data_IF_707370869671
#
_entry.id   IF_707370869671
#
_cell.length_a   1.000
_cell.length_b   1.000
_cell.length_c   1.000
_cell.angle_alpha   90.00
_cell.angle_beta   90.00
_cell.angle_gamma   90.00
#
_symmetry.space_group_name_H-M   'P 1'
#
loop_
_entity.id
_entity.type
_entity.pdbx_description
1 polymer ?
#
# COMPACT_ATOMS: atom_id res chain seq x y z
N UNK A 1 -63.56 -50.99 -32.72
CA UNK A 1 -62.72 -49.94 -32.71
C UNK A 1 -63.35 -49.21 -31.69
N UNK A 2 -62.90 -49.26 -29.99
CA UNK A 2 -63.21 -48.18 -29.29
C UNK A 2 -62.87 -46.71 -29.10
N UNK A 3 -63.80 -45.95 -29.17
CA UNK A 3 -62.88 -44.56 -28.51
C UNK A 3 -62.18 -44.36 -27.23
N UNK A 4 -60.93 -43.76 -27.10
CA UNK A 4 -60.15 -43.31 -26.59
C UNK A 4 -60.41 -42.04 -25.95
N UNK A 5 -60.84 -41.13 -25.26
CA UNK A 5 -60.96 -39.69 -24.80
C UNK A 5 -59.95 -38.95 -24.59
N UNK A 6 -59.49 -37.99 -25.22
CA UNK A 6 -58.26 -36.71 -24.87
C UNK A 6 -58.92 -36.69 -23.36
N UNK A 7 -57.55 -36.39 -22.36
CA UNK A 7 -57.34 -35.81 -21.03
C UNK A 7 -56.53 -34.55 -20.96
N UNK A 8 -56.59 -33.65 -20.58
CA UNK A 8 -55.65 -32.12 -20.52
C UNK A 8 -54.49 -32.55 -19.16
N UNK A 9 -53.24 -32.47 -19.41
CA UNK A 9 -52.28 -32.48 -18.54
C UNK A 9 -52.64 -31.31 -17.92
N UNK A 10 -52.83 -31.31 -16.32
CA UNK A 10 -52.92 -29.77 -15.46
C UNK A 10 -51.12 -29.60 -14.94
N UNK A 11 -50.88 -28.27 -15.49
CA UNK A 11 -49.63 -27.79 -15.35
C UNK A 11 -49.51 -27.10 -14.06
N UNK A 12 -48.57 -28.19 -12.94
CA UNK A 12 -48.42 -27.43 -11.58
C UNK A 12 -46.70 -26.83 -11.82
N UNK A 13 -47.08 -25.95 -11.57
CA UNK A 13 -45.97 -24.72 -11.67
C UNK A 13 -44.69 -25.78 -10.67
N UNK A 14 -43.84 -26.00 -11.00
CA UNK A 14 -42.59 -26.14 -9.90
C UNK A 14 -42.23 -24.77 -9.36
N UNK A 15 -42.16 -24.66 -8.19
CA UNK A 15 -41.39 -23.77 -7.70
C UNK A 15 -40.39 -24.03 -7.67
N UNK A 16 -39.29 -23.31 -8.54
CA UNK A 16 -38.00 -22.81 -8.37
C UNK A 16 -37.61 -21.99 -7.39
N UNK A 17 -37.15 -22.63 -6.57
CA UNK A 17 -36.58 -22.23 -5.04
C UNK A 17 -35.12 -21.49 -5.48
N UNK A 18 -35.00 -20.69 -5.92
CA UNK A 18 -33.64 -19.48 -6.27
C UNK A 18 -32.86 -19.96 -5.04
N UNK A 19 -31.86 -20.41 -5.05
CA UNK A 19 -30.54 -20.01 -4.36
C UNK A 19 -30.04 -18.51 -4.61
N UNK A 20 -30.76 -17.64 -3.62
CA UNK A 20 -30.37 -16.90 -3.76
C UNK A 20 -28.49 -17.15 -3.79
N UNK A 21 -27.67 -16.27 -4.94
CA UNK A 21 -26.23 -16.42 -5.07
C UNK A 21 -25.69 -15.85 -4.10
N UNK A 22 -24.79 -16.01 -2.69
CA UNK A 22 -24.05 -15.30 -1.90
C UNK A 22 -23.26 -14.72 -2.67
N UNK A 23 -23.83 -12.68 -2.11
CA UNK A 23 -23.12 -11.95 -2.83
C UNK A 23 -21.28 -12.11 -2.20
N UNK A 24 -20.63 -12.47 -3.16
CA UNK A 24 -19.12 -12.49 -3.17
C UNK A 24 -18.39 -10.95 -2.78
N UNK A 25 -17.57 -10.86 -1.95
CA UNK A 25 -17.15 -9.24 -2.04
C UNK A 25 -15.62 -9.52 -2.93
N UNK A 26 -15.51 -8.37 -3.42
CA UNK A 26 -14.35 -8.43 -4.52
C UNK A 26 -13.07 -8.98 -3.77
N UNK A 27 -13.00 -8.35 -2.58
CA UNK A 27 -11.78 -8.67 -1.61
C UNK A 27 -10.91 -9.76 -1.29
N UNK A 28 -12.51 -11.13 -1.03
CA UNK A 28 -12.07 -11.76 -0.43
C UNK A 28 -11.91 -13.28 -1.69
N UNK A 29 -11.74 -12.74 -2.87
CA UNK A 29 -11.21 -14.03 -4.67
C UNK A 29 -10.46 -13.11 -5.09
N UNK A 30 -9.63 -12.11 -4.08
CA UNK A 30 -8.46 -11.28 -4.94
C UNK A 30 -7.78 -12.33 -5.22
N UNK A 31 -6.96 -12.23 -6.02
CA UNK A 31 -6.31 -13.36 -6.95
C UNK A 31 -4.51 -13.04 -6.35
N UNK A 32 -4.07 -12.30 -5.73
CA UNK A 32 -2.92 -11.95 -5.30
C UNK A 32 -2.81 -12.33 -3.76
N UNK A 33 -0.74 -11.58 -3.39
CA UNK A 33 -1.28 -12.00 -2.32
C UNK A 33 -1.36 -10.65 -1.07
N UNK A 34 -1.65 -10.18 -1.32
CA UNK A 34 -2.24 -8.59 -0.65
C UNK A 34 -3.32 -9.42 0.72
N UNK A 35 -3.30 -8.68 2.01
CA UNK A 35 -4.01 -9.08 3.00
C UNK A 35 -4.69 -8.06 2.95
N UNK A 36 -6.38 -8.22 3.33
CA UNK A 36 -7.42 -7.56 3.14
C UNK A 36 -7.79 -7.32 4.91
N UNK A 37 -8.41 -5.97 5.38
CA UNK A 37 -8.98 -6.29 6.67
C UNK A 37 -9.97 -4.83 6.69
N UNK A 38 -10.58 -4.57 7.79
CA UNK A 38 -11.83 -4.12 7.77
C UNK A 38 -12.64 -3.84 6.85
N UNK A 39 -13.52 -5.00 6.22
CA UNK A 39 -14.14 -5.12 5.21
C UNK A 39 -13.53 -4.72 3.89
N UNK A 40 -12.35 -5.26 3.76
CA UNK A 40 -11.63 -4.83 2.29
C UNK A 40 -11.16 -3.24 2.00
N UNK A 41 -11.03 -2.16 3.37
CA UNK A 41 -10.72 -0.99 3.53
C UNK A 41 -9.66 -0.68 3.27
N UNK A 42 -8.83 -1.64 3.94
CA UNK A 42 -7.49 -1.99 4.18
C UNK A 42 -6.92 -3.42 2.95
N UNK A 43 -5.74 -2.66 2.38
CA UNK A 43 -5.30 -3.37 1.34
C UNK A 43 -4.04 -2.97 2.03
N UNK A 44 -2.63 -4.16 1.89
CA UNK A 44 -1.45 -4.64 2.33
C UNK A 44 -0.52 -5.74 1.43
N UNK A 45 0.67 -5.36 1.55
CA UNK A 45 1.56 -6.70 1.09
C UNK A 45 1.53 -8.32 2.59
N UNK A 46 1.51 -8.88 2.01
CA UNK A 46 1.89 -10.21 2.84
C UNK A 46 2.68 -9.85 4.35
N UNK A 47 3.67 -9.02 3.47
CA UNK A 47 5.16 -8.83 4.35
C UNK A 47 4.72 -7.63 5.27
N UNK A 48 4.77 -7.14 5.93
CA UNK A 48 4.05 -6.10 7.09
C UNK A 48 4.66 -5.76 8.09
N UNK A 49 5.53 -6.56 8.24
CA UNK A 49 6.53 -6.53 9.89
C UNK A 49 7.85 -5.57 9.61
N UNK A 50 8.15 -5.04 8.81
CA UNK A 50 8.81 -3.55 8.56
C UNK A 50 7.96 -2.40 8.79
N UNK A 51 6.80 -2.60 7.95
CA UNK A 51 5.61 -1.60 8.56
C UNK A 51 5.50 -1.47 10.02
N UNK A 52 5.69 -1.73 10.62
CA UNK A 52 5.42 -2.12 12.37
C UNK A 52 6.55 -1.74 12.97
N UNK A 53 7.71 -1.64 12.21
CA UNK A 53 8.82 -1.28 12.69
C UNK A 53 8.90 0.52 12.68
N UNK A 54 8.68 0.62 11.47
CA UNK A 54 8.27 2.16 10.63
C UNK A 54 7.76 3.12 11.75
N UNK A 55 6.28 2.04 12.02
CA UNK A 55 5.34 2.83 13.02
C UNK A 55 5.92 2.87 14.66
N UNK A 56 6.51 2.25 14.55
CA UNK A 56 7.51 2.12 16.17
C UNK A 56 8.03 3.24 16.51
N UNK A 57 9.09 3.32 15.04
CA UNK A 57 10.32 4.48 15.20
C UNK A 57 9.75 5.43 15.33
N UNK A 58 8.60 5.90 14.69
CA UNK A 58 7.86 7.56 14.49
C UNK A 58 7.28 7.28 15.79
N UNK A 59 6.31 6.62 16.19
CA UNK A 59 5.60 7.09 17.50
C UNK A 59 6.34 7.04 18.43
N UNK A 60 7.87 6.11 19.02
CA UNK A 60 8.53 6.08 19.63
C UNK A 60 9.30 7.61 20.11
N UNK A 61 10.03 7.56 18.64
CA UNK A 61 10.79 8.95 18.63
C UNK A 61 10.35 10.51 18.77
N UNK A 62 8.60 10.46 18.53
CA UNK A 62 8.18 11.45 18.55
C UNK A 62 7.41 12.17 20.16
N UNK A 63 7.07 10.63 20.57
CA UNK A 63 7.40 10.42 22.08
C UNK A 63 8.15 10.98 23.03
N UNK A 64 9.31 10.43 22.95
CA UNK A 64 10.40 11.13 23.51
C UNK A 64 10.21 12.51 23.20
N UNK A 65 10.22 12.75 22.17
CA UNK A 65 10.26 14.48 22.01
C UNK A 65 9.13 14.83 22.34
N UNK A 66 8.16 14.77 22.85
CA UNK A 66 7.08 15.12 23.14
C UNK A 66 6.82 14.81 24.87
N UNK A 67 7.53 13.95 25.08
CA UNK A 67 7.57 13.63 27.07
C UNK A 67 8.82 14.64 27.59
N UNK A 68 10.20 14.54 26.66
CA UNK A 68 11.40 14.95 27.82
C UNK A 68 11.69 16.71 26.98
N UNK A 69 11.35 17.14 25.65
CA UNK A 69 11.72 18.09 24.88
C UNK A 69 10.83 19.11 25.18
N UNK A 70 9.65 18.87 24.82
CA UNK A 70 7.98 19.84 24.93
C UNK A 70 8.06 20.45 26.03
N UNK A 71 7.62 19.51 27.16
CA UNK A 71 7.38 20.59 28.68
C UNK A 71 8.82 21.83 28.87
N UNK A 72 10.15 21.47 28.60
CA UNK A 72 10.66 22.24 29.10
C UNK A 72 10.45 23.27 27.57
N UNK A 73 10.40 23.22 26.37
CA UNK A 73 10.64 24.28 25.03
C UNK A 73 9.34 24.94 25.56
N UNK A 74 8.11 24.14 25.95
CA UNK A 74 6.66 25.04 25.94
C UNK A 74 7.07 26.22 26.82
N UNK A 75 7.27 26.23 28.44
CA UNK A 75 7.27 27.24 29.24
C UNK A 75 8.65 28.11 28.75
N UNK A 76 9.87 27.49 28.55
CA UNK A 76 10.87 28.50 28.05
C UNK A 76 10.97 29.26 26.67
N UNK A 77 10.46 28.13 25.31
CA UNK A 77 10.66 28.90 24.27
C UNK A 77 9.16 29.69 23.73
N UNK A 78 8.29 28.87 23.93
CA UNK A 78 6.83 28.99 23.29
C UNK A 78 5.63 27.57 23.56
N UNK A 79 4.38 27.54 23.56
CA UNK A 79 3.84 26.76 23.87
C UNK A 79 3.38 26.03 22.49
N UNK A 80 3.61 26.87 21.51
CA UNK A 80 3.03 26.81 20.36
C UNK A 80 3.82 25.49 19.70
N UNK A 81 5.33 25.15 20.36
CA UNK A 81 6.07 23.84 19.72
C UNK A 81 5.28 22.48 19.95
N UNK A 82 4.73 22.21 21.26
CA UNK A 82 3.97 21.20 20.88
C UNK A 82 2.86 21.19 19.73
N UNK A 83 2.27 22.18 19.86
CA UNK A 83 1.18 22.04 19.20
C UNK A 83 1.19 21.74 17.84
N UNK A 84 2.44 22.69 16.96
CA UNK A 84 3.12 22.12 15.70
C UNK A 84 4.06 21.19 15.54
N UNK A 85 4.39 20.33 16.87
CA UNK A 85 5.22 19.29 16.75
C UNK A 85 3.77 18.25 16.76
N UNK A 86 2.64 18.34 17.35
CA UNK A 86 1.53 17.51 17.08
C UNK A 86 0.41 16.91 15.82
N UNK A 87 0.42 18.47 15.19
CA UNK A 87 -0.11 18.83 14.03
C UNK A 87 1.15 17.77 12.56
N UNK A 88 1.83 17.73 13.52
CA UNK A 88 3.24 17.31 12.00
C UNK A 88 3.70 15.63 12.06
N UNK A 89 2.81 15.34 13.52
CA UNK A 89 2.86 14.21 13.94
C UNK A 89 1.96 13.61 12.98
N UNK A 90 0.29 13.82 13.83
CA UNK A 90 -0.77 13.69 13.19
C UNK A 90 -0.52 13.21 11.36
N UNK A 91 -0.05 14.61 10.87
CA UNK A 91 0.00 14.28 9.61
C UNK A 91 0.47 13.77 8.67
N UNK A 92 2.14 13.01 9.33
CA UNK A 92 3.00 12.23 8.94
C UNK A 92 2.00 10.86 8.97
N UNK A 93 1.83 10.46 10.46
CA UNK A 93 0.92 9.29 10.32
C UNK A 93 -0.04 8.93 9.40
N UNK A 94 -1.10 9.83 9.45
CA UNK A 94 -1.79 9.93 8.48
C UNK A 94 -1.81 9.78 7.13
N UNK A 95 -0.69 10.39 6.50
CA UNK A 95 0.12 10.18 4.93
C UNK A 95 0.67 8.69 5.03
N UNK A 96 1.57 8.29 6.23
CA UNK A 96 1.68 7.04 6.35
C UNK A 96 0.73 6.33 5.93
N UNK A 97 -0.70 6.26 6.72
CA UNK A 97 -1.70 4.70 6.70
C UNK A 97 -2.12 5.32 5.22
N UNK A 98 -2.43 6.26 4.97
CA UNK A 98 -3.11 6.49 3.33
C UNK A 98 -1.98 5.75 2.48
N UNK A 99 -0.93 6.07 2.61
CA UNK A 99 -0.09 5.31 1.64
C UNK A 99 -0.09 3.70 1.55
N UNK A 100 0.37 3.02 2.77
CA UNK A 100 0.04 1.61 3.32
C UNK A 100 -1.03 0.89 2.92
N UNK A 101 -2.16 1.61 3.22
CA UNK A 101 -3.54 1.01 3.29
C UNK A 101 -4.33 1.25 2.51
N UNK A 102 -3.71 1.81 1.47
CA UNK A 102 -4.68 1.92 -0.08
C UNK A 102 -3.85 1.16 -0.88
N UNK A 103 -5.08 0.91 -2.02
CA UNK A 103 -4.50 0.07 -3.64
C UNK A 103 -4.32 0.85 -4.14
N UNK A 104 -2.29 0.45 -4.54
CA UNK A 104 -1.17 1.30 -5.22
C UNK A 104 -1.86 1.37 -6.83
N UNK A 105 -2.53 0.83 -7.37
CA UNK A 105 -2.99 0.77 -8.65
C UNK A 105 -2.95 -1.02 -9.09
N UNK A 106 -3.81 -1.85 -8.31
CA UNK A 106 -3.64 -2.83 -8.73
C UNK A 106 -4.42 -3.18 -10.23
N UNK A 107 -4.18 -3.54 -11.19
CA UNK A 107 -4.38 -4.04 -12.51
C UNK A 107 -5.51 -5.24 -12.72
N UNK A 108 -6.46 -5.13 -12.45
CA UNK A 108 -7.44 -6.50 -12.69
C UNK A 108 -6.33 -7.56 -13.91
N UNK A 109 -6.35 -8.63 -12.95
CA UNK A 109 -5.82 -10.27 -14.09
C UNK A 109 -7.27 -10.44 -15.07
N UNK A 110 -6.45 -10.81 -15.81
CA UNK A 110 -7.44 -11.00 -17.28
C UNK A 110 -8.30 -12.46 -16.61
N UNK A 111 -9.98 -12.21 -17.30
CA UNK A 111 -10.83 -13.41 -17.51
C UNK A 111 -10.38 -14.27 -17.97
N UNK A 112 -11.02 -15.99 -17.48
CA UNK A 112 -10.79 -17.00 -17.87
C UNK A 112 -10.44 -16.97 -19.82
N UNK A 113 -12.11 -16.01 -20.41
CA UNK A 113 -11.74 -15.75 -21.42
C UNK A 113 -11.01 -14.67 -22.51
N UNK A 114 -10.58 -13.70 -21.75
CA UNK A 114 -9.72 -13.41 -22.10
C UNK A 114 -8.12 -13.76 -22.28
N UNK A 115 -7.99 -14.01 -21.10
CA UNK A 115 -6.80 -14.96 -21.08
C UNK A 115 -6.62 -16.10 -21.94
N UNK A 116 -7.68 -17.20 -22.73
CA UNK A 116 -7.47 -17.84 -23.60
C UNK A 116 -7.57 -17.12 -25.04
N UNK A 117 -7.91 -16.14 -25.16
CA UNK A 117 -8.28 -15.14 -26.27
C UNK A 117 -6.90 -14.73 -26.68
N UNK A 118 -6.23 -14.17 -25.80
CA UNK A 118 -4.75 -13.24 -25.62
C UNK A 118 -3.90 -14.23 -26.07
N UNK A 119 -3.92 -15.74 -25.30
CA UNK A 119 -3.06 -17.10 -25.45
C UNK A 119 -3.00 -17.56 -26.73
N UNK A 120 -4.48 -17.90 -27.31
CA UNK A 120 -4.51 -17.58 -28.95
C UNK A 120 -3.82 -16.88 -29.73
N UNK A 121 -3.85 -15.62 -29.40
CA UNK A 121 -3.35 -14.47 -30.21
C UNK A 121 -1.59 -14.70 -30.48
N UNK A 122 -1.18 -14.91 -29.08
CA UNK A 122 0.07 -15.19 -28.66
C UNK A 122 0.81 -16.95 -29.71
N UNK A 123 -0.38 -17.49 -29.68
CA UNK A 123 0.43 -18.55 -30.28
C UNK A 123 0.12 -18.67 -31.80
N UNK A 124 -0.69 -17.80 -32.30
CA UNK A 124 -0.88 -17.83 -33.86
C UNK A 124 0.38 -17.61 -34.59
N UNK A 125 1.27 -18.62 -35.18
CA UNK A 125 2.72 -18.47 -36.15
C UNK A 125 2.25 -17.32 -36.99
N UNK A 126 3.30 -16.19 -37.06
CA UNK A 126 3.44 -15.33 -37.88
C UNK A 126 3.61 -16.03 -39.36
N UNK A 127 3.04 -15.49 -40.35
CA UNK A 127 2.48 -16.37 -41.79
C UNK A 127 3.57 -16.38 -43.15
N UNK A 128 5.42 -15.84 -42.43
CA UNK A 128 6.14 -15.33 -43.29
C UNK A 128 7.73 -15.58 -42.40
N UNK A 129 7.81 -16.32 -41.47
CA UNK A 129 8.87 -16.46 -40.95
C UNK A 129 9.33 -17.78 -41.09
N UNK A 130 11.00 -18.30 -41.16
CA UNK A 130 10.95 -19.15 -41.61
C UNK A 130 11.12 -20.60 -40.14
N UNK A 131 10.65 -21.74 -40.36
CA UNK A 131 10.16 -23.07 -39.57
C UNK A 131 10.97 -23.18 -38.73
N UNK A 132 11.21 -22.50 -37.76
CA UNK A 132 12.04 -22.51 -35.92
C UNK A 132 10.81 -22.22 -35.64
N UNK A 133 10.88 -23.07 -34.56
CA UNK A 133 10.08 -22.65 -32.73
C UNK A 133 10.46 -21.38 -32.31
N UNK A 134 9.49 -20.11 -32.39
CA UNK A 134 10.20 -19.14 -31.72
C UNK A 134 8.80 -18.77 -30.85
N UNK A 135 9.11 -18.72 -30.00
CA UNK A 135 8.26 -18.65 -28.73
C UNK A 135 7.73 -17.49 -28.74
N UNK A 136 6.08 -17.69 -28.62
CA UNK A 136 5.35 -17.10 -29.09
C UNK A 136 5.69 -15.01 -28.44
N UNK A 137 4.96 -14.56 -29.60
CA UNK A 137 5.62 -13.44 -28.97
C UNK A 137 5.36 -12.67 -27.64
N UNK A 138 5.72 -12.38 -26.93
CA UNK A 138 6.06 -11.65 -25.30
C UNK A 138 5.84 -10.26 -25.42
N UNK A 139 5.57 -9.96 -26.49
CA UNK A 139 5.17 -8.50 -26.76
C UNK A 139 4.28 -8.31 -27.78
N UNK A 140 3.35 -7.68 -27.42
CA UNK A 140 2.47 -6.53 -28.59
C UNK A 140 2.67 -5.33 -28.34
N UNK A 141 2.45 -4.65 -29.92
CA UNK A 141 3.16 -3.34 -30.16
C UNK A 141 1.82 -2.46 -30.27
N UNK A 142 1.48 -1.49 -29.65
CA UNK A 142 0.84 -0.78 -29.51
C UNK A 142 0.92 1.23 -30.40
N UNK A 143 0.21 1.85 -31.29
CA UNK A 143 0.40 2.57 -31.11
C UNK A 143 -0.51 3.70 -30.29
N UNK A 144 0.47 4.54 -29.51
CA UNK A 144 -0.04 5.40 -28.47
C UNK A 144 0.65 6.91 -29.15
N UNK A 145 -0.90 7.56 -29.52
CA UNK A 145 -0.42 9.28 -30.17
C UNK A 145 0.69 9.32 -30.97
N UNK A 146 0.60 8.21 -32.13
CA UNK A 146 1.90 7.77 -33.45
C UNK A 146 2.87 7.37 -33.24
N UNK A 147 3.54 7.13 -31.73
CA UNK A 147 4.18 6.62 -31.36
C UNK A 147 3.86 5.14 -31.17
N UNK A 148 5.04 4.10 -31.57
CA UNK A 148 5.20 2.45 -31.61
C UNK A 148 5.31 2.20 -29.93
N UNK A 149 4.64 1.47 -29.20
CA UNK A 149 4.88 0.97 -28.10
C UNK A 149 4.89 -0.78 -27.74
N UNK A 150 5.56 -0.80 -27.29
CA UNK A 150 5.99 -1.92 -27.25
C UNK A 150 5.36 -2.96 -25.52
N UNK A 151 4.47 -3.16 -25.29
CA UNK A 151 4.28 -4.03 -24.12
C UNK A 151 4.28 -5.09 -23.90
N UNK A 152 4.53 -5.42 -22.75
CA UNK A 152 5.06 -7.08 -22.08
C UNK A 152 3.96 -7.86 -21.54
N UNK A 153 3.84 -9.03 -22.09
CA UNK A 153 3.32 -9.78 -21.67
C UNK A 153 3.42 -10.30 -20.00
N UNK A 154 2.20 -10.85 -19.03
CA UNK A 154 2.61 -11.20 -17.55
C UNK A 154 2.19 -12.49 -17.97
N UNK A 155 2.73 -13.27 -17.70
CA UNK A 155 1.95 -14.87 -17.16
C UNK A 155 1.04 -15.04 -16.31
N UNK A 156 1.19 -14.25 -15.15
CA UNK A 156 0.64 -14.87 -13.52
C UNK A 156 -0.77 -13.93 -14.13
N UNK A 157 -0.80 -12.40 -14.16
CA UNK A 157 -1.81 -11.71 -14.09
C UNK A 157 -2.74 -12.15 -15.89
N UNK A 158 -1.94 -12.89 -16.37
CA UNK A 158 -2.38 -13.11 -18.47
C UNK A 158 -2.82 -11.84 -19.14
N UNK A 159 -2.12 -10.90 -18.69
CA UNK A 159 -2.43 -9.17 -19.79
C UNK A 159 -1.29 -9.09 -19.78
N UNK A 160 -1.43 -7.64 -21.29
CA UNK A 160 -0.57 -7.13 -21.74
C UNK A 160 -0.68 -6.53 -20.99
N UNK A 161 1.13 -5.87 -20.31
CA UNK A 161 0.78 -4.96 -18.91
C UNK A 161 1.32 -3.24 -19.84
N UNK A 162 -0.06 -2.44 -20.00
CA UNK A 162 -0.16 -0.85 -20.29
C UNK A 162 1.22 -0.40 -20.05
N UNK A 163 1.56 0.74 -20.74
CA UNK A 163 2.99 1.44 -20.77
C UNK A 163 2.84 1.75 -18.88
N UNK A 164 4.33 1.19 -18.37
CA UNK A 164 4.82 2.17 -17.13
C UNK A 164 4.33 0.83 -16.20
N UNK A 165 3.35 0.09 -16.59
CA UNK A 165 3.31 -1.16 -15.40
C UNK A 165 4.11 -2.33 -15.17
N UNK A 166 4.15 -2.60 -13.92
CA UNK A 166 5.09 -3.77 -13.52
C UNK A 166 4.45 -4.58 -12.74
N UNK A 167 4.36 -6.21 -12.75
CA UNK A 167 4.80 -6.41 -12.24
C UNK A 167 5.33 -7.17 -10.48
N UNK A 168 4.68 -7.43 -9.97
CA UNK A 168 5.40 -7.12 -8.18
C UNK A 168 4.90 -8.56 -7.84
N UNK A 169 6.11 -9.38 -7.51
CA UNK A 169 6.18 -11.00 -6.92
C UNK A 169 5.75 -10.58 -5.98
N UNK A 170 6.13 -10.01 -5.20
CA UNK A 170 5.79 -10.04 -3.67
C UNK A 170 4.26 -10.01 -2.88
N UNK A 171 3.68 -8.68 -3.70
CA UNK A 171 2.53 -8.77 -3.61
C UNK A 171 1.55 -9.79 -4.74
N UNK A 172 2.27 -9.91 -5.76
CA UNK A 172 1.66 -11.28 -6.80
C UNK A 172 0.92 -10.71 -7.57
N UNK A 173 0.74 -9.21 -8.43
CA UNK A 173 0.02 -8.51 -9.10
C UNK A 173 0.90 -7.08 -9.73
N UNK A 174 0.05 -6.83 -10.90
CA UNK A 174 0.38 -5.65 -11.98
C UNK A 174 0.36 -4.40 -11.30
N UNK A 175 0.77 -3.73 -11.52
CA UNK A 175 0.58 -2.29 -10.59
C UNK A 175 0.91 -1.35 -11.58
N UNK A 176 -0.33 -0.47 -11.84
CA UNK A 176 -0.09 0.81 -12.98
C UNK A 176 0.78 1.43 -12.23
N UNK A 177 1.58 2.36 -13.67
CA UNK A 177 2.62 3.21 -13.27
C UNK A 177 3.67 2.49 -11.35
N UNK A 178 3.64 1.63 -11.91
CA UNK A 178 4.67 0.92 -10.99
C UNK A 178 6.00 1.65 -10.29
N UNK A 179 6.14 2.30 -9.23
CA UNK A 179 7.20 2.83 -8.79
C UNK A 179 8.41 1.79 -8.18
N UNK A 180 7.89 1.19 -7.12
CA UNK A 180 8.56 0.14 -6.29
C UNK A 180 8.32 -0.49 -5.67
N UNK A 181 8.16 -1.82 -4.68
CA UNK A 181 7.67 -2.25 -3.24
C UNK A 181 8.36 -1.56 -1.86
N UNK A 182 7.21 -0.77 -1.26
CA UNK A 182 8.70 -0.40 -0.09
C UNK A 182 7.71 -1.33 0.79
N UNK A 183 8.77 -1.55 1.48
CA UNK A 183 8.84 -3.01 2.92
C UNK A 183 8.16 -1.59 4.16
N UNK A 184 8.90 -0.74 4.47
CA UNK A 184 8.69 0.35 5.25
C UNK A 184 6.87 0.76 5.17
N UNK A 185 6.35 0.88 4.11
CA UNK A 185 5.08 0.73 4.20
C UNK A 185 4.31 -0.61 4.01
N UNK A 186 4.68 -1.43 3.94
CA UNK A 186 3.91 -2.95 3.49
C UNK A 186 3.20 -2.62 2.61
N UNK A 187 3.48 -2.45 1.84
CA UNK A 187 2.64 -2.07 0.07
C UNK A 187 3.28 -1.80 -0.75
N UNK A 188 2.92 -2.12 -2.18
CA UNK A 188 3.74 -1.26 -3.27
C UNK A 188 3.36 0.36 -3.42
N UNK A 189 4.25 1.23 -3.92
CA UNK A 189 4.06 2.53 -4.46
C UNK A 189 3.63 2.50 -6.14
N UNK A 190 2.39 3.03 -6.19
CA UNK A 190 1.88 3.27 -8.08
C UNK A 190 1.39 4.21 -7.74
N UNK A 191 0.89 4.39 -9.06
CA UNK A 191 -0.64 5.18 -9.63
C UNK A 191 -1.17 5.53 -8.75
N UNK A 192 -1.96 5.45 -7.81
CA UNK A 192 -3.02 5.74 -6.71
C UNK A 192 -3.19 6.19 -5.27
N UNK A 193 -1.81 5.59 -5.04
CA UNK A 193 -1.04 5.66 -3.34
C UNK A 193 0.50 7.31 -3.57
N UNK A 194 0.69 7.14 -5.12
CA UNK A 194 2.16 7.79 -5.11
C UNK A 194 2.12 9.12 -4.80
N UNK A 195 0.86 9.42 -4.72
CA UNK A 195 0.98 11.24 -4.00
C UNK A 195 0.80 11.56 -2.86
N UNK A 196 0.43 9.96 -2.02
CA UNK A 196 0.48 9.92 -0.44
C UNK A 196 1.98 9.55 -0.26
N UNK A 197 2.33 8.94 -0.46
CA UNK A 197 3.36 8.59 -0.59
C UNK A 197 4.94 9.66 -0.62
N UNK A 198 4.69 10.53 -1.69
CA UNK A 198 5.46 11.51 -1.63
C UNK A 198 4.98 12.68 -0.45
N UNK A 199 3.99 13.10 -0.17
CA UNK A 199 3.06 13.92 0.86
C UNK A 199 4.14 13.20 2.35
N UNK A 200 4.19 11.98 2.84
CA UNK A 200 4.62 11.55 3.55
C UNK A 200 6.19 11.49 4.11
N UNK A 201 7.34 11.46 2.77
CA UNK A 201 8.45 11.53 2.64
C UNK A 201 8.65 13.19 2.74
N UNK A 202 7.71 13.81 2.37
CA UNK A 202 8.06 15.29 2.61
C UNK A 202 7.74 15.77 3.99
N UNK A 203 6.56 15.38 4.39
CA UNK A 203 6.04 15.69 5.85
C UNK A 203 7.15 14.96 6.78
N UNK A 204 7.86 13.79 6.91
CA UNK A 204 8.51 13.06 7.68
C UNK A 204 10.10 13.78 7.38
N UNK A 205 10.54 14.19 7.27
CA UNK A 205 11.67 15.60 6.56
C UNK A 205 11.41 16.46 7.61
N UNK A 206 10.41 17.01 7.03
CA UNK A 206 9.77 18.49 7.64
C UNK A 206 9.77 18.07 9.33
N UNK A 207 9.23 16.73 10.05
CA UNK A 207 8.85 16.62 11.17
C UNK A 207 10.63 15.65 11.64
N UNK A 208 10.94 15.66 10.73
CA UNK A 208 12.93 15.11 11.51
C UNK A 208 13.42 16.69 11.74
N UNK A 209 13.44 16.95 10.82
CA UNK A 209 14.16 18.65 10.66
C UNK A 209 13.65 19.40 12.18
N UNK A 210 12.57 19.64 12.46
CA UNK A 210 11.87 20.12 13.45
C UNK A 210 11.91 19.36 14.29
N UNK A 211 12.12 18.47 14.62
CA UNK A 211 12.54 17.53 16.22
C UNK A 211 13.89 18.14 16.24
N UNK A 212 14.95 17.96 15.56
CA UNK A 212 15.97 18.00 15.72
C UNK A 212 16.39 19.48 15.96
N UNK A 213 15.94 20.40 15.13
CA UNK A 213 16.27 21.94 15.44
C UNK A 213 15.35 22.36 17.04
N UNK A 214 14.24 21.52 17.70
CA UNK A 214 13.77 21.79 19.28
C UNK A 214 14.87 21.22 20.04
N UNK A 215 15.52 19.93 19.48
CA UNK A 215 15.94 19.12 20.68
C UNK A 215 17.53 19.88 20.64
N UNK A 216 18.03 20.46 19.20
CA UNK A 216 19.29 21.59 19.21
C UNK A 216 19.20 22.76 20.48
N UNK A 217 17.92 23.28 20.43
CA UNK A 217 17.43 24.62 20.89
C UNK A 217 17.49 24.29 22.71
N UNK A 218 16.76 22.93 22.74
CA UNK A 218 16.74 22.65 24.11
C UNK A 218 18.10 22.53 25.02
N UNK A 219 18.79 21.55 24.18
CA UNK A 219 20.10 21.51 24.78
C UNK A 219 21.06 22.78 24.71
N UNK A 220 21.17 23.39 24.00
CA UNK A 220 21.70 24.90 23.94
C UNK A 220 20.94 25.68 25.34
N UNK A 221 20.03 26.06 26.07
CA UNK A 221 19.25 26.30 26.41
C UNK A 221 19.77 26.00 27.58
N UNK A 222 19.98 24.56 28.04
CA UNK A 222 20.56 23.95 29.07
C UNK A 222 21.71 23.52 29.40
N UNK A 223 22.64 24.01 28.00
CA UNK A 223 24.13 24.19 28.78
C UNK A 223 24.45 25.56 29.24
N UNK A 224 23.54 26.90 29.01
CA UNK A 224 23.57 28.23 29.06
C UNK A 224 23.25 28.31 30.59
N UNK A 225 22.26 27.24 31.30
CA UNK A 225 22.13 27.55 32.54
C UNK A 225 22.67 27.08 33.93
N UNK A 226 23.13 25.37 33.08
CA UNK A 226 24.40 24.95 33.82
C UNK A 226 25.60 25.08 33.69
N UNK A 227 26.21 24.92 34.08
CA UNK A 227 27.79 24.35 33.86
C UNK A 227 27.79 23.25 32.72
N UNK A 228 28.31 22.89 31.56
CA UNK A 228 27.51 21.97 30.82
C UNK A 228 28.08 20.41 31.43
N UNK A 229 29.10 20.53 32.60
CA UNK A 229 29.49 19.27 33.37
C UNK A 229 28.69 18.93 34.37
N UNK A 230 27.39 19.80 35.05
CA UNK A 230 26.99 19.57 35.68
C UNK A 230 25.73 18.77 35.13
N UNK A 231 24.79 19.53 33.93
CA UNK A 231 23.79 18.91 33.15
C UNK A 231 23.70 18.02 32.50
N UNK A 232 25.11 17.46 32.24
CA UNK A 232 25.30 15.94 31.97
C UNK A 232 25.09 14.76 33.19
N UNK A 233 25.81 15.52 34.37
CA UNK A 233 25.89 14.36 35.67
C UNK A 233 24.25 14.28 35.91
N UNK A 234 23.42 15.14 35.51
CA UNK A 234 21.86 14.97 35.97
C UNK A 234 20.98 14.69 35.10
N UNK A 235 21.75 13.91 33.71
CA UNK A 235 21.40 13.21 32.46
C UNK A 235 20.64 11.84 33.07
N UNK A 236 19.59 11.31 32.50
CA UNK A 236 18.63 10.01 32.78
C UNK A 236 18.86 8.87 33.26
N UNK A 237 19.97 8.78 33.19
CA UNK A 237 20.29 7.16 33.40
C UNK A 237 20.35 6.89 35.34
N UNK A 238 20.73 8.13 36.23
CA UNK A 238 20.06 8.31 37.73
C UNK A 238 19.07 8.00 38.04
N UNK A 239 17.74 8.24 37.15
CA UNK A 239 16.20 8.63 37.54
C UNK A 239 15.22 7.42 38.59
N UNK A 240 15.73 5.83 38.52
CA UNK A 240 15.45 4.52 39.37
C UNK A 240 15.38 4.42 40.32
N UNK A 241 16.49 5.35 41.38
CA UNK A 241 16.86 4.53 42.86
C UNK A 241 16.64 5.56 43.86
N UNK A 242 16.28 6.53 43.59
CA UNK A 242 15.90 7.59 44.76
C UNK A 242 14.73 8.14 45.64
N UNK A 243 13.70 7.20 44.56
CA UNK A 243 11.85 7.21 45.53
C UNK A 243 11.61 6.35 46.39
N UNK A 244 12.02 5.57 46.91
CA UNK A 244 11.96 4.20 47.73
C UNK A 244 12.68 4.39 49.19
N UNK A 245 12.96 5.39 49.55
CA UNK A 245 13.14 5.59 51.22
C UNK A 245 13.37 6.85 51.98
#
# INVERSE_FOLDING_TARGET
MKDQSYKPVSDSPAKFEGKMSKKVRKWEVFPGKNKFCCNGRIMMARQNGIFYFTCTLIIATCGLFFGFDCPYLAVHVTPAIPAVGGALFVFVMATLFRTSFSDPGVIPRATPDEAADIERQIDIPNPGGPTAYRPPPRTKEVLIRGQVVKLKYCFTCKIFRPPRASHCSLCDNCVERFDHHCPWLGNCVGKRNYRFFYLFILSLSILCIYIFACVLTHLILRSQADNFLHAMRDSPARYPLYNTL
#
